data_IF_744307395925
#
_entry.id   IF_744307395925
#
_cell.length_a   1.000
_cell.length_b   1.000
_cell.length_c   1.000
_cell.angle_alpha   90.00
_cell.angle_beta   90.00
_cell.angle_gamma   90.00
#
_symmetry.space_group_name_H-M   'P 1'
#
loop_
_entity.id
_entity.type
_entity.pdbx_description
1 polymer ?
#
# COMPACT_ATOMS: atom_id res chain seq x y z
N UNK A 1 53.21 -15.87 -12.39
CA UNK A 1 52.87 -14.80 -11.73
C UNK A 1 51.94 -13.74 -12.28
N UNK A 2 51.57 -13.85 -13.64
CA UNK A 2 50.88 -12.88 -14.18
C UNK A 2 49.30 -13.56 -14.08
N UNK A 3 49.65 -14.33 -13.77
CA UNK A 3 47.75 -15.32 -14.15
C UNK A 3 46.96 -14.46 -12.80
N UNK A 4 47.82 -14.24 -11.88
CA UNK A 4 46.61 -14.14 -10.47
C UNK A 4 46.14 -12.81 -10.79
N UNK A 5 46.53 -12.11 -11.20
CA UNK A 5 45.99 -10.71 -11.79
C UNK A 5 44.47 -10.67 -12.43
N UNK A 6 44.16 -11.46 -13.33
CA UNK A 6 43.01 -12.20 -14.18
C UNK A 6 42.20 -12.54 -13.53
N UNK A 7 42.36 -13.60 -12.49
CA UNK A 7 41.62 -13.45 -11.72
C UNK A 7 40.97 -12.52 -10.60
N UNK A 8 41.54 -11.58 -10.24
CA UNK A 8 40.90 -10.96 -9.59
C UNK A 8 39.83 -10.31 -10.17
N UNK A 9 40.25 -9.72 -11.08
CA UNK A 9 39.32 -8.87 -11.99
C UNK A 9 38.56 -9.23 -12.16
N UNK A 10 38.40 -11.00 -12.47
CA UNK A 10 36.76 -11.47 -12.96
C UNK A 10 36.01 -11.42 -11.62
N UNK A 11 35.95 -11.47 -10.57
CA UNK A 11 35.53 -11.16 -9.41
C UNK A 11 34.50 -9.89 -9.52
N UNK A 12 35.51 -9.02 -10.10
CA UNK A 12 34.27 -7.97 -9.90
C UNK A 12 33.00 -8.30 -10.66
N UNK A 13 32.91 -8.40 -12.04
CA UNK A 13 31.94 -8.52 -12.46
C UNK A 13 30.68 -9.34 -12.38
N UNK A 14 30.98 -9.74 -11.73
CA UNK A 14 29.52 -10.84 -10.62
C UNK A 14 28.62 -9.70 -9.92
N UNK A 15 29.47 -9.41 -9.34
CA UNK A 15 28.79 -8.16 -8.24
C UNK A 15 27.76 -7.58 -8.68
N UNK A 16 28.04 -7.16 -9.94
CA UNK A 16 27.24 -5.73 -10.54
C UNK A 16 26.52 -6.11 -10.89
N UNK A 17 26.51 -7.40 -11.61
CA UNK A 17 25.28 -8.29 -12.25
C UNK A 17 23.94 -8.16 -11.25
N UNK A 18 23.96 -8.80 -10.49
CA UNK A 18 23.52 -8.74 -9.31
C UNK A 18 22.37 -7.93 -8.85
N UNK A 19 22.83 -6.40 -8.92
CA UNK A 19 22.18 -5.16 -8.76
C UNK A 19 21.19 -4.41 -9.42
N UNK A 20 21.48 -5.25 -10.17
CA UNK A 20 20.34 -4.26 -11.33
C UNK A 20 19.15 -5.04 -11.53
N UNK A 21 18.26 -5.87 -11.19
CA UNK A 21 17.02 -6.40 -10.58
C UNK A 21 16.58 -5.56 -11.30
N UNK A 22 15.46 -5.75 -12.46
CA UNK A 22 14.52 -4.65 -12.49
C UNK A 22 13.19 -5.16 -11.56
N UNK A 23 12.54 -4.16 -11.10
CA UNK A 23 11.69 -4.68 -10.54
C UNK A 23 10.06 -4.33 -10.92
N UNK A 24 9.33 -4.63 -11.36
CA UNK A 24 7.85 -3.88 -11.84
C UNK A 24 7.28 -3.04 -10.95
N UNK A 25 7.21 -1.85 -11.42
CA UNK A 25 6.57 -0.65 -11.10
C UNK A 25 5.36 -1.17 -10.18
N UNK A 26 5.92 -0.96 -8.99
CA UNK A 26 4.33 -1.15 -8.33
C UNK A 26 4.03 0.59 -8.06
N UNK A 27 3.17 0.70 -8.57
CA UNK A 27 2.61 1.96 -7.98
C UNK A 27 1.65 2.11 -7.05
N UNK A 28 2.59 2.25 -5.80
CA UNK A 28 1.81 2.20 -4.43
C UNK A 28 0.99 4.00 -4.23
N UNK A 29 -0.13 3.99 -3.48
CA UNK A 29 -0.75 5.37 -3.64
C UNK A 29 -1.13 5.31 -2.12
N UNK A 30 -0.98 6.78 -1.44
CA UNK A 30 -1.60 6.57 0.08
C UNK A 30 -2.28 7.19 0.01
N UNK A 31 -3.55 6.54 0.39
CA UNK A 31 -4.87 7.51 0.74
C UNK A 31 -5.15 7.50 2.60
N UNK A 32 -5.04 8.65 2.74
CA UNK A 32 -5.81 9.39 4.24
C UNK A 32 -7.19 8.70 4.23
N UNK A 33 -7.58 8.39 5.46
CA UNK A 33 -9.12 7.51 5.47
C UNK A 33 -9.64 8.38 7.07
N UNK A 34 -10.75 9.50 6.39
CA UNK A 34 -10.93 9.78 8.12
C UNK A 34 -12.23 9.38 8.07
N UNK A 35 -13.15 9.39 9.45
CA UNK A 35 -14.52 9.08 9.50
C UNK A 35 -14.94 10.08 10.61
N UNK A 36 -16.44 10.39 10.17
CA UNK A 36 -17.02 11.30 11.23
C UNK A 36 -18.77 10.53 12.24
N UNK A 37 -18.14 9.90 13.26
CA UNK A 37 -17.53 10.53 14.46
C UNK A 37 -16.41 9.59 14.10
N UNK A 38 -15.05 9.98 14.58
CA UNK A 38 -13.66 9.49 14.36
C UNK A 38 -13.84 7.92 15.14
N UNK A 39 -12.83 7.02 14.55
CA UNK A 39 -13.16 6.09 15.50
C UNK A 39 -14.25 4.69 14.67
N UNK A 40 -13.93 4.84 13.52
CA UNK A 40 -14.55 3.86 12.82
C UNK A 40 -13.43 2.46 12.25
N UNK A 41 -13.98 1.49 12.45
CA UNK A 41 -13.00 0.38 12.25
C UNK A 41 -12.95 0.36 10.83
N UNK A 42 -11.74 0.03 9.85
CA UNK A 42 -11.44 0.42 8.65
C UNK A 42 -10.91 -1.17 8.21
N UNK A 43 -11.40 -1.91 6.70
CA UNK A 43 -10.79 -3.01 6.44
C UNK A 43 -10.77 -3.08 5.24
N UNK A 44 -9.54 -2.81 4.67
CA UNK A 44 -8.91 -2.84 3.42
C UNK A 44 -9.30 -4.13 2.89
N UNK A 45 -9.82 -4.28 1.23
CA UNK A 45 -10.14 -5.80 0.93
C UNK A 45 -10.58 -6.77 1.78
N UNK A 46 -11.51 -6.65 2.59
CA UNK A 46 -11.96 -7.34 3.61
C UNK A 46 -11.16 -7.90 4.78
N UNK A 47 -9.84 -7.50 4.88
CA UNK A 47 -8.99 -6.99 6.03
C UNK A 47 -9.08 -6.19 6.79
N UNK A 48 -9.21 -6.17 8.35
CA UNK A 48 -8.85 -5.20 9.59
C UNK A 48 -7.67 -4.32 9.53
N UNK A 49 -7.71 -3.27 9.14
CA UNK A 49 -6.39 -2.47 9.16
C UNK A 49 -6.47 -1.17 9.89
N UNK A 50 -7.06 -1.09 11.26
CA UNK A 50 -7.13 -0.28 11.81
C UNK A 50 -8.42 0.63 12.12
N UNK A 51 -8.42 1.51 12.78
CA UNK A 51 -9.50 2.75 13.24
C UNK A 51 -8.69 4.17 12.32
N UNK A 52 -10.29 4.78 12.01
CA UNK A 52 -9.89 5.93 11.07
C UNK A 52 -9.90 6.99 12.35
N UNK A 53 -9.07 8.08 12.14
CA UNK A 53 -8.58 8.48 10.96
C UNK A 53 -7.07 7.84 10.59
N UNK A 54 -6.52 6.93 9.51
CA UNK A 54 -5.37 6.24 9.22
C UNK A 54 -4.93 6.91 8.24
N UNK A 55 -3.46 6.35 7.57
CA UNK A 55 -3.32 6.44 6.14
C UNK A 55 -3.10 5.12 5.64
N UNK A 56 -4.08 4.56 4.71
CA UNK A 56 -3.29 3.54 3.83
C UNK A 56 -2.65 3.42 2.26
N UNK A 57 -1.25 2.35 2.58
CA UNK A 57 -0.78 2.47 1.05
C UNK A 57 -1.64 0.82 -0.10
N UNK A 58 -2.03 1.73 -0.88
CA UNK A 58 -2.75 0.53 -1.78
C UNK A 58 -1.93 0.29 -3.11
N UNK A 59 -1.92 -0.89 -3.94
CA UNK A 59 -1.46 -1.12 -4.90
C UNK A 59 -2.15 -0.87 -5.96
N UNK A 60 -2.03 0.22 -6.67
CA UNK A 60 -2.92 0.88 -7.99
C UNK A 60 -3.14 -0.13 -9.34
N UNK A 61 -2.47 -1.18 -9.22
CA UNK A 61 -2.48 -2.53 -10.23
C UNK A 61 -3.39 -3.19 -10.12
N UNK A 62 -4.46 -3.30 -8.60
CA UNK A 62 -5.50 -4.22 -8.64
C UNK A 62 -6.48 -2.84 -8.02
N UNK A 63 -7.63 -3.67 -7.65
CA UNK A 63 -9.21 -3.19 -7.59
C UNK A 63 -9.36 -3.30 -6.01
N UNK A 64 -9.33 -2.55 -5.49
CA UNK A 64 -8.89 -2.03 -3.98
C UNK A 64 -10.50 -1.54 -3.68
N UNK A 65 -10.86 -2.16 -1.92
CA UNK A 65 -12.02 -1.06 -1.83
C UNK A 65 -11.66 -1.32 0.00
N UNK A 66 -12.27 -0.20 0.49
CA UNK A 66 -12.67 -0.14 2.38
C UNK A 66 -14.23 -0.45 2.28
N UNK A 67 -13.98 -1.19 3.89
CA UNK A 67 -15.65 -1.14 4.19
C UNK A 67 -15.17 -0.26 5.80
N UNK A 68 -15.82 0.72 5.66
CA UNK A 68 -15.80 1.49 6.84
C UNK A 68 -16.85 1.08 8.20
N UNK A 69 -16.82 1.07 9.38
CA UNK A 69 -18.08 0.59 10.04
C UNK A 69 -17.75 1.09 11.30
N UNK A 70 -18.92 1.43 12.17
CA UNK A 70 -19.00 1.88 13.83
C UNK A 70 -20.23 1.20 14.44
N UNK A 71 -20.11 0.98 15.66
CA UNK A 71 -20.96 0.49 16.53
C UNK A 71 -22.14 1.73 16.03
N UNK A 72 -23.27 1.25 15.73
CA UNK A 72 -24.41 2.03 16.10
C UNK A 72 -24.70 2.74 14.85
N UNK A 73 -23.55 2.61 13.91
CA UNK A 73 -23.64 3.10 12.32
C UNK A 73 -23.91 2.41 11.16
N UNK A 74 -24.52 2.53 10.30
CA UNK A 74 -24.46 1.99 9.16
C UNK A 74 -23.17 1.72 8.52
N UNK A 75 -22.57 0.85 7.84
CA UNK A 75 -21.45 0.71 7.55
C UNK A 75 -21.28 0.89 6.11
N UNK A 76 -20.23 1.38 5.32
CA UNK A 76 -20.49 1.82 4.50
C UNK A 76 -19.12 0.85 3.20
N UNK A 77 -19.06 0.61 1.93
CA UNK A 77 -17.92 -0.01 1.26
C UNK A 77 -17.69 1.18 0.41
N UNK A 78 -16.50 1.55 0.18
CA UNK A 78 -16.29 2.16 -0.84
C UNK A 78 -14.74 2.18 -1.56
N UNK A 79 -15.18 1.91 -2.82
CA UNK A 79 -13.74 2.07 -3.97
C UNK A 79 -12.99 3.09 -4.23
N UNK A 80 -11.95 1.96 -4.47
CA UNK A 80 -10.42 3.22 -4.42
C UNK A 80 -10.27 2.94 -6.12
N UNK A 81 -10.23 4.15 -6.25
CA UNK A 81 -9.64 4.37 -7.80
C UNK A 81 -8.22 4.53 -7.73
N UNK A 82 -7.79 4.58 -6.69
CA UNK A 82 -6.61 5.42 -7.01
C UNK A 82 -5.88 6.64 -7.40
N UNK A 83 -7.12 7.44 -6.86
CA UNK A 83 -6.67 8.67 -7.70
C UNK A 83 -7.01 9.71 -6.18
N UNK A 84 -7.32 8.96 -5.51
CA UNK A 84 -8.30 10.24 -4.36
C UNK A 84 -7.14 9.52 -3.01
N UNK A 85 -6.56 11.18 -2.53
CA UNK A 85 -5.71 10.69 -1.79
C UNK A 85 -6.24 11.01 -0.49
N UNK A 86 -7.68 11.50 -0.13
CA UNK A 86 -8.17 11.33 0.94
C UNK A 86 -9.40 11.28 0.52
N UNK A 87 -9.90 10.48 1.76
CA UNK A 87 -11.43 10.12 2.20
C UNK A 87 -11.94 10.50 3.48
N UNK A 88 -12.95 10.76 2.93
CA UNK A 88 -13.86 11.62 4.85
C UNK A 88 -14.81 10.81 4.58
N UNK A 89 -15.48 9.62 5.23
CA UNK A 89 -16.98 9.18 5.11
C UNK A 89 -17.58 9.73 6.26
N UNK A 90 -19.11 10.42 6.43
CA UNK A 90 -19.74 10.63 6.92
C UNK A 90 -20.33 9.64 7.43
N UNK A 91 -20.71 8.60 8.83
CA UNK A 91 -21.30 7.67 8.66
C UNK A 91 -22.93 8.03 9.56
N UNK A 92 -23.66 7.37 9.25
CA UNK A 92 -25.01 7.38 9.25
C UNK A 92 -25.22 6.48 10.32
N UNK A 93 -26.27 7.08 11.27
CA UNK A 93 -26.62 6.25 12.08
C UNK A 93 -27.94 5.24 12.02
N UNK A 94 -27.76 3.96 12.45
CA UNK A 94 -28.66 2.89 12.07
C UNK A 94 -30.22 3.38 12.84
#
# INVERSE_FOLDING_TARGET
MKLQHIVSVFCFLFLSSCASMPTLPNKEFKVAIASVPEGADVQLNAYYVGKAPLTLTINTNSSNFIYISKVGFAGQRINLDGKQSEIKVQLVKE
#
